data_IF_142150489208
#
_entry.id   IF_142150489208
#
_cell.length_a   1.000
_cell.length_b   1.000
_cell.length_c   1.000
_cell.angle_alpha   90.00
_cell.angle_beta   90.00
_cell.angle_gamma   90.00
#
_symmetry.space_group_name_H-M   'P 1'
#
loop_
_entity.id
_entity.type
_entity.pdbx_description
1 polymer ?
#
# COMPACT_ATOMS: atom_id res chain seq x y z
N UNK A 1 17.96 13.85 -4.94
CA UNK A 1 16.77 13.60 -4.60
C UNK A 1 16.31 11.90 -4.75
N UNK A 2 16.15 11.84 -3.55
CA UNK A 2 15.63 10.32 -4.00
C UNK A 2 14.05 10.40 -4.14
N UNK A 3 13.62 10.18 -5.12
CA UNK A 3 11.98 9.95 -5.46
C UNK A 3 11.07 9.78 -4.52
N UNK A 4 10.34 10.65 -4.35
CA UNK A 4 9.35 10.32 -3.05
C UNK A 4 8.29 9.14 -3.64
N UNK A 5 8.16 8.97 -5.41
CA UNK A 5 7.69 7.92 -4.80
C UNK A 5 8.24 6.33 -4.37
N UNK A 6 9.98 6.84 -4.91
CA UNK A 6 10.56 5.25 -4.87
C UNK A 6 10.55 4.68 -3.47
N UNK A 7 10.28 6.17 -2.00
CA UNK A 7 10.31 5.78 -1.13
C UNK A 7 8.74 5.31 -0.46
N UNK A 8 7.41 5.69 -1.32
CA UNK A 8 6.61 5.39 -0.68
C UNK A 8 6.66 3.54 -1.58
N UNK A 9 7.17 3.20 -2.58
CA UNK A 9 7.02 1.65 -3.02
C UNK A 9 7.77 1.06 -2.10
N UNK A 10 8.82 1.41 -1.59
CA UNK A 10 9.93 0.70 -0.65
C UNK A 10 9.35 0.49 0.51
N UNK A 11 8.34 1.37 1.09
CA UNK A 11 7.35 1.07 2.44
C UNK A 11 6.41 -0.05 2.11
N UNK A 12 5.96 -0.06 0.75
CA UNK A 12 4.65 -0.85 0.59
C UNK A 12 5.67 -2.30 0.03
N UNK A 13 6.77 -2.74 -0.68
CA UNK A 13 7.54 -3.59 -0.61
C UNK A 13 7.83 -4.55 0.67
N UNK A 14 8.41 -3.33 1.38
CA UNK A 14 8.26 -4.44 3.12
C UNK A 14 6.92 -4.41 3.81
N UNK A 15 5.72 -4.02 3.66
CA UNK A 15 4.52 -4.43 4.04
C UNK A 15 4.02 -5.80 3.57
N UNK A 16 4.56 -6.22 2.29
CA UNK A 16 4.48 -7.50 0.83
C UNK A 16 4.80 -8.55 1.12
N UNK A 17 6.13 -8.21 1.59
CA UNK A 17 7.40 -9.20 2.29
C UNK A 17 7.23 -9.99 3.78
N UNK A 18 6.65 -8.62 4.49
CA UNK A 18 6.32 -9.19 6.15
C UNK A 18 4.72 -9.82 6.21
N UNK A 19 3.74 -9.48 5.12
CA UNK A 19 2.44 -10.19 4.67
C UNK A 19 3.02 -11.73 4.19
N UNK A 20 3.87 -11.67 3.58
CA UNK A 20 4.05 -13.05 2.82
C UNK A 20 4.69 -13.77 4.06
N UNK A 21 5.89 -13.57 4.47
CA UNK A 21 6.36 -14.43 5.54
C UNK A 21 4.84 -14.80 6.78
N UNK A 22 4.34 -13.62 7.42
CA UNK A 22 3.58 -14.07 7.95
C UNK A 22 2.24 -14.82 7.33
N UNK A 23 1.96 -15.14 6.58
CA UNK A 23 0.87 -15.51 5.37
C UNK A 23 -0.38 -14.87 5.95
N UNK A 24 -0.49 -13.19 5.79
CA UNK A 24 -1.80 -12.58 6.09
C UNK A 24 -2.18 -12.70 4.77
N UNK A 25 -3.11 -13.39 4.18
CA UNK A 25 -3.51 -13.60 2.91
C UNK A 25 -4.81 -12.51 2.26
N UNK A 26 -5.45 -11.95 3.43
CA UNK A 26 -6.37 -10.86 2.95
C UNK A 26 -5.72 -9.81 2.77
N UNK A 27 -4.67 -8.92 3.49
CA UNK A 27 -3.95 -8.11 3.00
C UNK A 27 -3.00 -7.86 1.66
N UNK A 28 -2.54 -9.29 1.13
CA UNK A 28 -2.35 -9.72 -0.29
C UNK A 28 -3.16 -9.65 -0.89
N UNK A 29 -4.32 -10.04 -0.48
CA UNK A 29 -5.30 -10.12 -2.16
C UNK A 29 -5.63 -8.83 -2.46
N UNK A 30 -5.76 -7.76 -1.27
CA UNK A 30 -5.99 -7.05 -1.60
C UNK A 30 -5.09 -5.85 -2.65
N UNK A 31 -3.97 -5.87 -1.89
CA UNK A 31 -2.89 -5.15 -2.47
C UNK A 31 -2.08 -5.65 -4.30
N UNK A 32 -2.21 -7.35 -4.23
CA UNK A 32 -1.78 -7.40 -5.52
C UNK A 32 -2.73 -7.52 -6.59
N UNK A 33 -3.72 -6.92 -6.22
CA UNK A 33 -4.83 -6.85 -7.20
C UNK A 33 -4.07 -5.65 -8.12
N UNK A 34 -3.46 -4.66 -7.37
CA UNK A 34 -3.71 -3.56 -7.83
C UNK A 34 -1.86 -3.36 -7.98
N UNK A 35 -0.98 -3.51 -7.33
CA UNK A 35 0.27 -4.29 -7.40
C UNK A 35 0.82 -4.94 -8.24
N UNK A 36 1.87 -4.82 -8.60
CA UNK A 36 2.83 -3.70 -8.90
C UNK A 36 2.19 -2.76 -10.00
N UNK A 37 2.20 -1.72 -9.63
CA UNK A 37 1.18 -0.26 -11.00
C UNK A 37 1.87 -0.87 -12.56
N UNK A 38 0.67 -1.58 -13.09
CA UNK A 38 1.05 -1.28 -14.75
C UNK A 38 0.64 0.25 -14.68
N UNK A 39 2.04 0.52 -15.08
CA UNK A 39 2.40 1.92 -15.56
C UNK A 39 2.59 3.65 -15.15
N UNK A 40 3.18 4.08 -15.45
CA UNK A 40 3.64 5.36 -14.51
C UNK A 40 1.98 6.91 -14.95
N UNK A 41 0.72 5.88 -15.33
CA UNK A 41 -0.16 6.72 -15.01
C UNK A 41 -0.63 7.21 -14.05
N UNK A 42 -1.06 7.94 -13.42
CA UNK A 42 -2.45 9.30 -12.62
C UNK A 42 -3.23 8.24 -12.06
N UNK A 43 -3.72 7.16 -12.75
CA UNK A 43 -4.96 6.10 -12.45
C UNK A 43 -4.43 5.29 -11.43
N UNK A 44 -3.10 5.18 -11.64
CA UNK A 44 -2.36 4.01 -10.95
C UNK A 44 -2.17 4.32 -9.36
N UNK A 45 -2.31 5.62 -9.18
CA UNK A 45 -2.25 5.94 -7.81
C UNK A 45 -3.81 5.93 -6.76
N UNK A 46 -4.69 6.53 -8.13
CA UNK A 46 -6.41 5.70 -7.40
C UNK A 46 -6.14 4.87 -6.72
N UNK A 47 -6.21 3.85 -7.99
CA UNK A 47 -6.67 2.30 -8.13
C UNK A 47 -5.84 2.10 -6.47
N UNK A 48 -4.45 2.23 -6.24
CA UNK A 48 -3.46 1.73 -5.15
C UNK A 48 -4.06 2.13 -3.94
N UNK A 49 -4.72 3.32 -3.96
CA UNK A 49 -5.01 4.53 -2.89
C UNK A 49 -6.48 3.06 -2.33
N UNK A 50 -7.44 2.73 -3.16
CA UNK A 50 -8.61 2.26 -3.12
C UNK A 50 -8.15 0.87 -2.14
N UNK A 51 -7.55 0.20 -2.81
CA UNK A 51 -6.78 -1.44 -2.14
C UNK A 51 -6.06 -1.08 -0.59
N UNK A 52 -5.17 -0.07 -0.45
CA UNK A 52 -4.74 0.74 0.58
C UNK A 52 -5.86 1.11 1.71
N UNK A 53 -6.85 1.67 1.14
CA UNK A 53 -8.48 1.91 2.07
C UNK A 53 -8.79 0.57 2.08
N UNK A 54 -9.36 -0.42 1.64
CA UNK A 54 -9.85 -1.48 1.61
C UNK A 54 -9.33 -2.62 2.82
N UNK A 55 -8.24 -2.57 2.36
CA UNK A 55 -6.96 -3.33 3.34
C UNK A 55 -6.71 -2.45 5.01
N UNK A 56 -7.17 -1.17 5.07
CA UNK A 56 -7.20 -0.24 6.14
C UNK A 56 -8.24 -0.97 7.05
N UNK A 57 -9.77 -0.72 6.40
CA UNK A 57 -10.90 -0.76 6.60
C UNK A 57 -10.76 -2.48 6.67
N UNK A 58 -10.85 -3.61 6.41
CA UNK A 58 -11.16 -4.68 6.35
C UNK A 58 -10.15 -5.79 6.90
N UNK A 59 -8.68 -5.07 7.27
CA UNK A 59 -7.89 -6.39 7.47
C UNK A 59 -7.43 -6.05 8.63
N UNK A 60 -7.87 -5.05 9.59
CA UNK A 60 -7.52 -4.26 10.70
C UNK A 60 -7.08 -5.76 11.71
N UNK A 61 -7.60 -6.84 11.66
CA UNK A 61 -7.44 -8.31 12.46
C UNK A 61 -6.05 -8.92 12.17
N UNK A 62 -5.45 -8.70 11.03
CA UNK A 62 -4.12 -9.25 10.28
C UNK A 62 -3.12 -8.38 10.64
N UNK A 63 -3.59 -7.13 10.43
CA UNK A 63 -2.01 -6.19 10.58
C UNK A 63 -1.36 -6.19 12.19
N UNK A 64 -0.59 -5.64 12.23
CA UNK A 64 0.12 -5.33 13.58
C UNK A 64 0.02 -4.04 13.72
N UNK A 65 0.66 -3.69 14.86
CA UNK A 65 0.51 -1.80 15.09
C UNK A 65 1.06 -1.32 14.26
N UNK A 66 2.51 -2.13 14.33
CA UNK A 66 3.67 -1.35 13.22
C UNK A 66 3.37 -1.36 11.33
N UNK A 67 2.75 -2.52 11.18
CA UNK A 67 2.31 -2.41 9.82
C UNK A 67 0.87 -1.28 9.76
N UNK A 68 0.19 -1.07 10.34
CA UNK A 68 -0.60 -0.27 10.45
C UNK A 68 -0.53 1.34 10.74
N UNK A 69 0.61 1.23 11.23
CA UNK A 69 0.99 2.99 11.09
C UNK A 69 1.80 3.37 10.00
N UNK A 70 2.71 2.11 9.54
CA UNK A 70 3.17 2.11 8.07
C UNK A 70 2.06 2.17 6.95
N UNK A 71 0.94 1.45 7.01
CA UNK A 71 0.28 1.58 6.05
C UNK A 71 -0.99 2.79 6.15
N UNK A 72 -0.81 3.57 7.03
CA UNK A 72 -1.20 5.12 7.22
C UNK A 72 -0.69 6.02 6.76
N UNK A 73 1.03 5.63 6.92
CA UNK A 73 1.88 6.52 6.51
C UNK A 73 1.56 6.62 4.76
N UNK A 74 1.43 5.45 4.41
CA UNK A 74 1.78 5.19 2.80
C UNK A 74 -0.05 6.02 2.29
N UNK A 75 -0.75 5.92 2.89
CA UNK A 75 -2.00 6.43 2.86
C UNK A 75 -1.83 7.51 2.38
N UNK A 76 -1.37 8.25 3.28
CA UNK A 76 -1.74 9.77 3.31
C UNK A 76 -0.42 10.55 2.42
N UNK A 77 0.21 9.77 2.22
CA UNK A 77 1.01 9.97 0.84
C UNK A 77 0.65 9.39 -0.54
N UNK A 78 -0.36 8.35 -0.69
CA UNK A 78 -0.94 8.21 -1.97
C UNK A 78 -1.97 9.17 -2.24
N UNK A 79 -2.59 9.08 -1.51
CA UNK A 79 -3.63 10.66 -1.48
C UNK A 79 -3.13 12.18 -1.60
N UNK A 80 -1.86 12.71 -1.23
CA UNK A 80 -1.29 13.50 -1.90
C UNK A 80 -0.58 13.42 -3.38
N UNK A 81 -0.61 12.12 -3.73
CA UNK A 81 -0.47 11.75 -5.12
C UNK A 81 -1.68 12.05 -6.19
N UNK A 82 -3.01 11.69 -5.78
CA UNK A 82 -3.80 11.15 -6.37
C UNK A 82 -4.43 13.11 -6.85
N UNK A 83 -4.18 13.93 -5.67
CA UNK A 83 -4.34 15.40 -5.90
C UNK A 83 -3.24 16.17 -6.61
N UNK A 84 -2.02 15.64 -7.22
CA UNK A 84 -1.17 16.21 -8.38
C UNK A 84 -1.37 15.90 -9.60
#
# INVERSE_FOLDING_TARGET
MMNENYAIFAKLERLIDEWCERRCLKPLFYILRDYPLCGELVYGWNVLLESLLEIKDFCNHELTLQERELLLEIIDCAKRKVQE
#
